data_IF_744263135168
#
_entry.id   IF_744263135168
#
_cell.length_a   1.000
_cell.length_b   1.000
_cell.length_c   1.000
_cell.angle_alpha   90.00
_cell.angle_beta   90.00
_cell.angle_gamma   90.00
#
_symmetry.space_group_name_H-M   'P 1'
#
loop_
_entity.id
_entity.type
_entity.pdbx_description
1 polymer ?
#
# COMPACT_ATOMS: atom_id res chain seq x y z
N UNK A 1 -12.13 46.90 26.75
CA UNK A 1 -11.08 46.58 25.93
C UNK A 1 -11.40 45.35 25.40
N UNK A 2 -10.83 44.64 24.17
CA UNK A 2 -11.19 43.80 23.74
C UNK A 2 -10.07 43.22 23.51
N UNK A 3 -10.40 41.77 23.67
CA UNK A 3 -8.84 40.95 24.00
C UNK A 3 -8.22 40.59 22.27
N UNK A 4 -7.22 40.61 22.04
CA UNK A 4 -6.56 40.11 20.36
C UNK A 4 -5.81 39.03 21.03
N UNK A 5 -6.48 37.90 20.57
CA UNK A 5 -5.65 35.97 20.77
C UNK A 5 -5.15 36.63 19.23
N UNK A 6 -3.76 36.14 19.30
CA UNK A 6 -3.34 35.80 17.50
C UNK A 6 -3.22 34.52 17.15
N UNK A 7 -3.83 33.96 16.70
CA UNK A 7 -4.03 32.31 16.23
C UNK A 7 -3.40 32.44 15.30
N UNK A 8 -1.71 31.57 15.30
CA UNK A 8 -0.73 31.67 13.98
C UNK A 8 -1.58 30.62 12.77
N UNK A 9 -2.11 31.28 11.88
CA UNK A 9 -2.42 30.79 10.49
C UNK A 9 -1.50 29.65 9.72
N UNK A 10 -1.88 29.19 9.63
CA UNK A 10 -1.34 27.50 8.63
C UNK A 10 0.21 27.34 8.69
N UNK A 11 0.07 25.99 9.52
CA UNK A 11 1.65 25.35 9.12
C UNK A 11 1.87 25.14 7.69
N UNK A 12 3.15 25.38 7.31
CA UNK A 12 3.45 25.61 6.10
C UNK A 12 3.60 23.99 5.23
N UNK A 13 2.83 24.16 4.26
CA UNK A 13 3.08 22.47 3.45
C UNK A 13 4.46 22.51 3.71
N UNK A 14 5.07 21.79 4.53
CA UNK A 14 6.34 20.82 3.99
C UNK A 14 6.15 20.31 2.76
N UNK A 15 6.85 20.98 1.72
CA UNK A 15 6.82 20.33 0.31
C UNK A 15 7.98 19.31 0.59
N UNK A 16 8.02 18.08 0.40
CA UNK A 16 8.19 16.92 0.58
C UNK A 16 9.04 17.22 -0.88
N UNK A 17 10.51 17.59 -1.20
CA UNK A 17 10.75 16.94 -2.43
C UNK A 17 10.96 16.22 -2.90
N UNK A 18 9.71 15.47 -3.13
CA UNK A 18 9.86 13.95 -3.48
C UNK A 18 10.87 13.97 -4.87
N UNK A 19 12.17 14.46 -5.52
CA UNK A 19 12.82 13.70 -6.70
C UNK A 19 12.47 12.79 -6.86
N UNK A 20 11.94 12.65 -8.78
CA UNK A 20 11.42 11.69 -9.14
C UNK A 20 12.62 10.87 -9.09
N UNK A 21 12.67 9.31 -8.47
CA UNK A 21 13.82 8.35 -8.78
C UNK A 21 13.90 8.08 -9.94
N UNK A 22 14.69 9.07 -10.79
CA UNK A 22 15.32 8.28 -12.06
C UNK A 22 15.15 7.30 -12.65
N UNK A 23 14.41 6.64 -13.75
CA UNK A 23 13.87 5.62 -14.51
C UNK A 23 15.46 4.24 -14.34
N UNK A 24 16.23 4.14 -13.41
CA UNK A 24 17.60 3.43 -12.79
C UNK A 24 17.83 3.66 -11.32
N UNK A 25 16.94 3.78 -10.48
CA UNK A 25 17.23 3.84 -9.22
C UNK A 25 18.14 2.31 -8.43
N UNK A 26 18.04 1.62 -9.47
CA UNK A 26 19.31 -0.06 -9.42
C UNK A 26 20.11 1.00 -9.31
N UNK A 27 21.19 2.66 -9.85
CA UNK A 27 22.34 2.90 -9.27
C UNK A 27 22.46 3.30 -8.05
N UNK A 28 21.76 4.05 -7.39
CA UNK A 28 21.68 5.16 -6.92
C UNK A 28 21.80 3.73 -5.27
N UNK A 29 21.06 2.53 -5.04
CA UNK A 29 20.71 1.71 -3.68
C UNK A 29 21.53 1.23 -3.81
N UNK A 30 22.52 0.13 -2.71
CA UNK A 30 23.08 -0.96 -2.85
C UNK A 30 22.88 -2.46 -2.41
N UNK A 31 23.42 -2.96 -2.78
CA UNK A 31 23.19 -4.92 -3.26
C UNK A 31 21.99 -5.32 -1.73
N UNK A 32 23.21 -4.84 -0.93
CA UNK A 32 22.38 -5.49 0.76
C UNK A 32 21.17 -4.63 0.69
N UNK A 33 20.83 -3.11 0.40
CA UNK A 33 19.56 -2.45 0.70
C UNK A 33 18.43 -2.98 -0.39
N UNK A 34 18.88 -3.52 -1.71
CA UNK A 34 17.74 -4.68 -2.32
C UNK A 34 17.24 -5.95 -1.99
N UNK A 35 18.67 -6.39 -1.15
CA UNK A 35 17.97 -7.62 0.08
C UNK A 35 17.10 -7.49 0.73
N UNK A 36 17.52 -6.52 1.73
CA UNK A 36 17.59 -6.57 2.62
C UNK A 36 15.61 -6.24 2.30
N UNK A 37 15.47 -4.65 0.96
CA UNK A 37 13.88 -4.56 0.67
C UNK A 37 13.21 -5.95 0.60
N UNK A 38 14.07 -6.80 -0.69
CA UNK A 38 13.37 -7.76 -1.12
C UNK A 38 12.52 -9.01 0.20
N UNK A 39 13.70 -8.77 1.41
CA UNK A 39 12.69 -9.81 2.41
C UNK A 39 11.53 -9.15 3.10
N UNK A 40 12.11 -7.72 3.28
CA UNK A 40 10.71 -7.39 4.01
C UNK A 40 9.58 -7.27 2.96
N UNK A 41 9.94 -7.02 1.55
CA UNK A 41 8.26 -7.19 0.59
C UNK A 41 7.80 -9.07 0.63
N UNK A 42 8.57 -9.78 1.01
CA UNK A 42 8.22 -11.41 0.71
C UNK A 42 7.16 -10.96 2.53
N UNK A 43 7.91 -10.43 3.51
CA UNK A 43 7.16 -10.37 4.42
C UNK A 43 5.96 -9.63 4.43
N UNK A 44 5.87 -8.87 3.92
CA UNK A 44 4.75 -7.84 3.54
C UNK A 44 3.80 -9.00 2.83
N UNK A 45 4.08 -9.46 1.68
CA UNK A 45 3.23 -10.64 1.12
C UNK A 45 2.38 -11.67 1.92
N UNK A 46 3.36 -12.12 2.71
CA UNK A 46 2.67 -13.09 4.25
C UNK A 46 1.71 -12.10 4.91
N UNK A 47 1.96 -11.32 5.54
CA UNK A 47 1.41 -10.33 6.24
C UNK A 47 -0.10 -10.12 5.38
N UNK A 48 0.09 -9.60 4.30
CA UNK A 48 -1.17 -9.11 3.31
C UNK A 48 -2.07 -10.71 2.94
N UNK A 49 -1.65 -11.42 2.83
CA UNK A 49 -2.31 -13.26 2.66
C UNK A 49 -2.94 -13.38 4.18
N UNK A 50 -2.44 -13.33 5.58
CA UNK A 50 -3.00 -13.06 6.97
C UNK A 50 -3.95 -12.54 7.05
N UNK A 51 -3.74 -11.00 6.04
CA UNK A 51 -4.81 -9.96 7.04
C UNK A 51 -5.88 -9.47 5.73
N UNK A 52 -6.12 -10.79 5.32
CA UNK A 52 -7.66 -10.54 4.00
C UNK A 52 -7.29 -11.55 3.04
N UNK A 53 -8.30 -10.94 2.07
CA UNK A 53 -7.98 -11.42 1.06
C UNK A 53 -6.81 -10.78 -0.24
N UNK A 54 -6.62 -11.76 -1.09
CA UNK A 54 -5.23 -11.09 -2.00
C UNK A 54 -5.60 -11.50 -3.59
N UNK A 55 -5.19 -10.90 -4.33
CA UNK A 55 -6.07 -11.20 -5.74
C UNK A 55 -5.41 -12.64 -6.06
N UNK A 56 -6.54 -12.99 -7.09
CA UNK A 56 -5.78 -14.10 -7.79
C UNK A 56 -4.60 -13.56 -8.65
N UNK A 57 -3.84 -14.78 -8.19
CA UNK A 57 -2.26 -14.41 -9.65
C UNK A 57 -1.18 -13.09 -9.02
N UNK A 58 -2.06 -11.99 -7.63
CA UNK A 58 -1.12 -10.77 -7.67
C UNK A 58 0.58 -10.87 -7.37
N UNK A 59 0.66 -12.22 -6.88
CA UNK A 59 2.13 -12.23 -6.70
C UNK A 59 2.78 -13.99 -8.18
N UNK A 60 2.36 -13.92 -8.66
CA UNK A 60 2.13 -15.03 -9.42
C UNK A 60 3.69 -14.38 -10.43
N UNK A 61 4.38 -13.22 -11.01
CA UNK A 61 5.13 -12.67 -11.56
C UNK A 61 6.18 -13.13 -10.93
N UNK A 62 6.14 -13.25 -9.38
CA UNK A 62 7.38 -12.99 -8.75
C UNK A 62 7.57 -14.39 -8.15
N UNK A 63 6.66 -15.24 -8.27
CA UNK A 63 6.74 -16.68 -7.91
C UNK A 63 7.80 -17.42 -8.82
N UNK A 64 7.20 -16.88 -10.37
CA UNK A 64 7.82 -17.82 -11.52
C UNK A 64 8.99 -16.81 -11.79
N UNK A 65 9.61 -15.58 -11.13
CA UNK A 65 10.61 -15.46 -11.00
C UNK A 65 11.86 -16.50 -10.32
N UNK A 66 11.50 -16.76 -9.39
CA UNK A 66 12.46 -17.83 -8.73
C UNK A 66 13.71 -17.35 -8.34
N UNK A 67 13.98 -15.79 -7.88
CA UNK A 67 14.77 -15.55 -6.66
C UNK A 67 14.29 -14.82 -5.49
N UNK A 68 14.68 -15.80 -4.89
CA UNK A 68 14.63 -15.59 -3.19
C UNK A 68 15.63 -14.75 -2.56
N UNK A 69 14.83 -14.06 -1.32
CA UNK A 69 15.30 -13.38 -0.45
C UNK A 69 16.96 -13.51 -0.24
N UNK A 70 17.24 -15.02 0.59
CA UNK A 70 18.24 -15.71 0.99
C UNK A 70 19.42 -16.12 -0.46
N UNK A 71 19.42 -15.83 -1.37
CA UNK A 71 19.83 -15.94 -2.69
C UNK A 71 20.98 -14.64 -3.08
N UNK A 72 21.78 -14.04 -1.70
CA UNK A 72 22.49 -13.59 -1.58
C UNK A 72 23.66 -13.27 -2.78
N UNK A 73 24.21 -14.41 -3.48
CA UNK A 73 24.79 -14.31 -4.18
C UNK A 73 24.22 -14.10 -5.54
N UNK A 74 23.15 -13.79 -6.18
CA UNK A 74 22.20 -13.30 -7.35
C UNK A 74 23.24 -11.70 -7.56
N UNK A 75 22.49 -11.45 -8.82
CA UNK A 75 22.91 -10.19 -9.43
C UNK A 75 21.86 -8.86 -8.35
N UNK A 76 22.51 -7.50 -8.38
CA UNK A 76 21.66 -6.87 -7.49
C UNK A 76 20.74 -6.26 -8.58
N UNK A 77 20.77 -6.13 -9.59
CA UNK A 77 19.39 -5.67 -10.87
C UNK A 77 18.71 -7.45 -10.54
N UNK A 78 18.81 -8.32 -10.46
CA UNK A 78 17.99 -9.42 -10.08
C UNK A 78 17.09 -9.35 -8.38
N UNK A 79 17.61 -9.17 -6.97
CA UNK A 79 16.94 -8.44 -6.52
C UNK A 79 16.25 -7.07 -6.43
N UNK A 80 16.48 -6.56 -7.49
CA UNK A 80 15.54 -5.39 -7.72
C UNK A 80 14.45 -5.69 -8.59
N UNK A 81 14.42 -6.11 -9.71
CA UNK A 81 13.51 -7.20 -10.17
C UNK A 81 12.66 -7.89 -9.22
N UNK A 82 13.14 -8.32 -8.74
CA UNK A 82 12.44 -9.30 -7.66
C UNK A 82 11.30 -8.08 -6.55
N UNK A 83 12.13 -7.67 -6.21
CA UNK A 83 11.00 -6.41 -5.60
C UNK A 83 10.26 -5.58 -6.31
N UNK A 84 10.50 -5.02 -7.78
CA UNK A 84 9.46 -4.57 -8.66
C UNK A 84 8.63 -5.38 -9.15
N UNK A 85 8.17 -6.74 -8.97
CA UNK A 85 7.52 -7.64 -8.98
C UNK A 85 6.16 -7.68 -7.88
N UNK A 86 7.38 -7.87 -7.09
CA UNK A 86 6.72 -7.88 -5.54
C UNK A 86 5.79 -6.24 -5.13
N UNK A 87 6.19 -5.30 -5.50
CA UNK A 87 5.74 -3.74 -5.88
C UNK A 87 4.61 -4.02 -6.18
N UNK A 88 4.10 -4.81 -7.69
CA UNK A 88 2.98 -4.46 -8.60
C UNK A 88 2.63 -5.28 -7.82
N UNK A 89 2.55 -6.73 -7.02
CA UNK A 89 1.68 -7.51 -6.45
C UNK A 89 1.06 -6.76 -5.17
N UNK A 90 2.23 -6.38 -4.06
CA UNK A 90 1.39 -5.24 -3.37
C UNK A 90 -0.05 -4.29 -3.35
N UNK A 91 0.93 -3.47 -4.77
CA UNK A 91 -0.29 -2.16 -5.30
C UNK A 91 -1.70 -3.27 -5.29
N UNK A 92 -1.48 -4.25 -6.52
CA UNK A 92 -2.75 -4.53 -6.59
C UNK A 92 -3.70 -4.95 -5.66
N UNK A 93 -2.66 -5.74 -4.76
CA UNK A 93 -3.77 -6.19 -3.65
C UNK A 93 -4.29 -4.93 -2.73
N UNK A 94 -3.97 -3.79 -2.68
CA UNK A 94 -4.10 -2.57 -1.79
C UNK A 94 -5.35 -1.84 -2.90
N UNK A 95 -5.10 -1.98 -3.98
CA UNK A 95 -6.05 -1.24 -4.77
C UNK A 95 -7.65 -2.01 -4.94
N UNK A 96 -7.17 -3.50 -4.95
CA UNK A 96 -8.62 -4.04 -4.41
C UNK A 96 -9.45 -3.96 -3.22
N UNK A 97 -8.23 -4.06 -2.08
CA UNK A 97 -9.28 -3.86 -0.92
C UNK A 97 -9.63 -2.44 -0.57
N UNK A 98 -9.32 -1.18 -1.46
CA UNK A 98 -9.94 0.17 -0.99
C UNK A 98 -10.78 0.48 -1.80
N UNK A 99 -11.35 -0.47 -3.22
CA UNK A 99 -12.61 -0.92 -3.82
C UNK A 99 -13.41 -1.57 -3.04
N UNK A 100 -13.28 -2.42 -1.87
CA UNK A 100 -14.33 -2.80 -0.97
C UNK A 100 -14.81 -2.13 -0.09
N UNK A 101 -14.32 -0.95 0.21
CA UNK A 101 -15.33 0.16 1.31
C UNK A 101 -16.34 0.62 0.85
N UNK A 102 -17.03 0.37 -0.22
CA UNK A 102 -18.38 1.47 -0.38
C UNK A 102 -19.15 0.91 0.42
N UNK A 103 -19.74 1.93 1.56
CA UNK A 103 -20.61 1.84 2.33
C UNK A 103 -21.82 1.15 1.84
N UNK A 104 -22.82 0.65 2.69
CA UNK A 104 -23.97 -0.68 2.36
C UNK A 104 -24.57 0.88 2.21
N UNK A 105 -26.09 0.73 1.18
CA UNK A 105 -27.06 2.14 1.10
C UNK A 105 -27.73 1.74 2.55
N UNK A 106 -27.44 2.60 2.94
CA UNK A 106 -28.64 3.25 4.44
C UNK A 106 -29.93 2.50 4.01
N UNK A 107 -30.16 1.00 4.73
CA UNK A 107 -31.59 0.76 4.82
C UNK A 107 -32.16 2.26 6.19
N UNK A 108 -32.65 3.45 5.75
CA UNK A 108 -33.20 3.83 6.87
C UNK A 108 -34.16 3.44 7.34
N UNK A 109 -34.21 3.27 9.13
CA UNK A 109 -35.17 3.60 9.72
C UNK A 109 -36.64 4.22 9.27
N UNK A 110 -37.44 3.55 9.33
CA UNK A 110 -38.94 4.17 9.31
C UNK A 110 -39.43 2.86 9.70
N UNK A 111 -39.66 2.73 11.04
CA UNK A 111 -40.61 3.11 12.30
C UNK A 111 -41.72 2.65 12.11
N UNK A 112 -42.31 1.95 12.75
CA UNK A 112 -43.91 1.28 13.13
C UNK A 112 -44.96 2.93 13.46
N UNK A 113 -45.64 2.95 12.91
CA UNK A 113 -46.72 3.58 13.70
C UNK A 113 -48.05 2.72 13.01
N UNK A 114 -48.12 2.16 14.42
CA UNK A 114 -49.87 2.12 14.33
C UNK A 114 -50.73 2.76 14.40
N UNK A 115 -51.83 2.81 14.54
CA UNK A 115 -53.51 3.91 14.32
C UNK A 115 -53.67 4.72 13.39
N UNK A 116 -54.66 4.37 12.86
CA UNK A 116 -56.06 4.36 13.26
C UNK A 116 -57.35 3.43 12.25
N UNK A 117 -58.00 3.17 12.44
CA UNK A 117 -59.61 2.72 11.90
C UNK A 117 -60.07 3.77 10.95
N UNK A 118 -60.77 2.49 9.91
CA UNK A 118 -61.97 2.55 9.78
C UNK A 118 -62.82 1.36 9.44
#
# INVERSE_FOLDING_TARGET
>A
MTLGFRVPSHRSAEVVDLRPVTASGIGIMRKSEFIHLHALFVELRWYLGESGPVPVGAFTAYDEYNVGPTEIHRRKAQHHEAVSRLRSGVQRTIEVREQTVTEPPMSAPTANADSITH
#
